data_IF_824252047734
#
_entry.id   IF_824252047734
#
_cell.length_a   1.000
_cell.length_b   1.000
_cell.length_c   1.000
_cell.angle_alpha   90.00
_cell.angle_beta   90.00
_cell.angle_gamma   90.00
#
_symmetry.space_group_name_H-M   'P 1'
#
loop_
_entity.id
_entity.type
_entity.pdbx_description
1 polymer ?
#
# COMPACT_ATOMS: atom_id res chain seq x y z
N UNK A 1 21.56 -18.13 73.02
CA UNK A 1 21.33 -18.70 71.53
C UNK A 1 20.37 -17.83 70.62
N UNK A 2 21.29 -16.69 70.04
CA UNK A 2 22.27 -16.93 69.23
C UNK A 2 22.04 -17.81 67.90
N UNK A 3 21.90 -17.59 66.49
CA UNK A 3 22.17 -16.11 65.64
C UNK A 3 21.61 -16.93 64.47
N UNK A 4 21.80 -15.34 63.62
CA UNK A 4 22.01 -15.94 62.27
C UNK A 4 22.01 -17.17 61.13
N UNK A 5 21.48 -16.85 59.67
CA UNK A 5 22.62 -17.77 58.65
C UNK A 5 21.40 -18.56 58.04
N UNK A 6 20.77 -18.32 56.91
CA UNK A 6 21.20 -18.59 55.45
C UNK A 6 20.96 -19.77 55.25
N UNK A 7 20.44 -19.87 54.42
CA UNK A 7 20.05 -21.15 53.02
C UNK A 7 20.05 -20.72 51.55
N UNK A 8 20.79 -20.53 51.19
CA UNK A 8 20.64 -19.85 50.02
C UNK A 8 20.13 -20.91 48.51
N UNK A 9 18.90 -20.63 48.23
CA UNK A 9 18.74 -21.50 46.49
C UNK A 9 18.58 -20.36 45.47
N UNK A 10 19.90 -20.44 44.78
CA UNK A 10 20.34 -20.35 43.85
C UNK A 10 19.84 -19.96 42.67
N UNK A 11 19.96 -18.96 42.30
CA UNK A 11 19.55 -18.32 40.39
C UNK A 11 19.83 -19.34 39.67
N UNK A 12 19.11 -20.37 39.12
CA UNK A 12 18.98 -21.05 37.30
C UNK A 12 17.76 -20.52 36.82
N UNK A 13 17.49 -19.33 36.21
CA UNK A 13 16.87 -19.13 34.43
C UNK A 13 18.14 -19.32 33.61
N UNK A 14 17.83 -20.49 33.17
CA UNK A 14 18.39 -21.12 32.43
C UNK A 14 17.75 -19.99 31.27
N UNK A 15 19.21 -18.64 30.55
CA UNK A 15 19.08 -18.27 29.51
C UNK A 15 18.71 -18.78 28.03
N UNK A 16 17.71 -19.28 27.66
CA UNK A 16 17.69 -19.56 26.37
C UNK A 16 17.74 -18.39 25.08
N UNK A 17 19.28 -18.46 24.81
CA UNK A 17 19.54 -17.24 23.88
C UNK A 17 18.70 -17.67 22.58
N UNK A 18 17.96 -17.05 22.01
CA UNK A 18 17.42 -17.92 20.34
C UNK A 18 18.78 -17.74 19.76
N UNK A 19 18.97 -19.02 19.16
CA UNK A 19 20.18 -19.44 18.03
C UNK A 19 19.66 -18.51 16.83
N UNK A 20 20.57 -17.83 16.64
CA UNK A 20 19.98 -17.05 15.07
C UNK A 20 20.45 -18.03 14.24
N UNK A 21 19.67 -18.60 14.02
CA UNK A 21 19.85 -19.28 12.31
C UNK A 21 20.10 -18.29 11.45
N UNK A 22 21.53 -18.76 10.83
CA UNK A 22 22.25 -18.23 9.47
C UNK A 22 20.96 -18.28 8.43
N UNK A 23 20.64 -17.14 8.21
CA UNK A 23 19.64 -17.59 7.16
C UNK A 23 20.70 -16.80 5.75
N UNK A 24 20.65 -18.32 5.10
CA UNK A 24 21.12 -18.39 3.91
C UNK A 24 20.46 -17.41 3.06
N UNK A 25 21.01 -16.60 2.47
CA UNK A 25 20.05 -15.50 1.58
C UNK A 25 19.35 -16.63 0.59
N UNK A 26 18.13 -16.47 0.73
CA UNK A 26 16.91 -16.08 0.48
C UNK A 26 16.55 -15.96 -1.10
N UNK A 27 16.87 -16.04 -2.43
CA UNK A 27 16.14 -15.39 -3.37
C UNK A 27 14.78 -14.59 -2.87
N UNK A 28 15.40 -13.49 -3.44
CA UNK A 28 13.69 -12.05 -2.25
C UNK A 28 12.59 -12.72 -3.29
N UNK A 29 12.10 -12.86 -2.68
CA UNK A 29 10.50 -13.09 -2.95
C UNK A 29 9.89 -11.90 -4.39
N UNK A 30 9.96 -11.50 -5.40
CA UNK A 30 8.98 -10.60 -6.23
C UNK A 30 7.83 -10.89 -5.52
N UNK A 31 7.08 -11.41 -4.37
CA UNK A 31 5.85 -11.16 -4.04
C UNK A 31 5.35 -11.01 -2.97
N UNK A 32 4.86 -9.96 -2.24
CA UNK A 32 4.36 -10.17 -0.85
C UNK A 32 3.59 -10.78 -0.80
N UNK A 33 2.56 -11.59 -0.84
CA UNK A 33 1.55 -12.83 -0.69
C UNK A 33 2.23 -13.84 -1.13
N UNK A 34 1.83 -14.98 -0.24
CA UNK A 34 1.95 -16.56 -0.08
C UNK A 34 2.25 -17.27 -1.79
N UNK A 35 2.98 -17.95 -2.06
CA UNK A 35 3.61 -18.85 -3.45
C UNK A 35 1.67 -19.42 -4.38
N UNK A 36 0.84 -19.69 -2.94
CA UNK A 36 -0.41 -20.26 -3.52
C UNK A 36 -1.77 -18.86 -3.54
N UNK A 37 -1.17 -17.47 -3.06
CA UNK A 37 -2.08 -16.52 -3.80
C UNK A 37 -2.09 -16.24 -5.01
N UNK A 38 -2.86 -16.25 -5.57
CA UNK A 38 -2.98 -16.16 -7.23
C UNK A 38 -4.09 -15.00 -7.53
N UNK A 39 -2.98 -14.09 -8.12
CA UNK A 39 -3.36 -12.61 -8.58
C UNK A 39 -5.06 -13.27 -9.42
N UNK A 40 -5.98 -12.33 -9.46
CA UNK A 40 -7.44 -12.36 -9.72
C UNK A 40 -7.78 -11.72 -11.29
N UNK A 41 -7.50 -11.97 -12.77
CA UNK A 41 -7.10 -11.43 -13.88
C UNK A 41 -8.25 -10.61 -13.97
N UNK A 42 -9.54 -11.71 -13.83
CA UNK A 42 -10.93 -10.95 -13.56
C UNK A 42 -11.25 -9.53 -13.04
N UNK A 43 -10.19 -9.25 -12.04
CA UNK A 43 -10.70 -7.78 -11.21
C UNK A 43 -9.10 -6.72 -11.81
N UNK A 44 -8.74 -7.72 -13.05
CA UNK A 44 -7.41 -7.09 -13.29
C UNK A 44 -5.91 -6.67 -12.00
N UNK A 45 -6.05 -7.44 -11.42
CA UNK A 45 -5.07 -7.74 -9.66
C UNK A 45 -3.85 -7.86 -10.49
N UNK A 46 -2.84 -6.86 -10.14
CA UNK A 46 -1.26 -6.76 -10.50
C UNK A 46 -0.54 -6.50 -9.41
N UNK A 47 0.05 -7.49 -8.29
CA UNK A 47 0.67 -6.74 -7.80
C UNK A 47 1.96 -6.25 -7.97
N UNK A 48 2.72 -4.97 -7.29
CA UNK A 48 3.43 -4.45 -7.05
C UNK A 48 4.66 -5.69 -6.62
N UNK A 49 6.08 -5.32 -6.76
CA UNK A 49 7.17 -6.19 -6.15
C UNK A 49 7.10 -5.87 -4.95
N UNK A 50 7.95 -6.65 -3.91
CA UNK A 50 8.26 -6.85 -2.53
C UNK A 50 9.22 -5.65 -2.35
N UNK A 51 10.49 -4.92 -3.77
CA UNK A 51 11.14 -3.76 -3.61
C UNK A 51 10.10 -2.72 -3.45
N UNK A 52 9.08 -2.69 -4.79
CA UNK A 52 7.75 -1.53 -4.89
C UNK A 52 7.83 -1.49 -3.32
N UNK A 53 6.98 -2.35 -2.77
CA UNK A 53 5.81 -2.07 -2.08
C UNK A 53 6.60 -1.57 -0.71
N UNK A 54 8.05 -2.35 -0.52
CA UNK A 54 8.92 -1.85 0.81
C UNK A 54 9.64 -0.53 0.61
N UNK A 55 9.45 0.20 -0.60
CA UNK A 55 9.78 1.80 -0.60
C UNK A 55 8.95 1.98 -0.73
N UNK A 56 7.32 2.31 -0.79
CA UNK A 56 6.20 2.19 -0.36
C UNK A 56 5.78 2.30 0.74
N UNK A 57 6.37 1.65 1.35
CA UNK A 57 5.85 1.77 2.67
C UNK A 57 6.94 2.71 3.54
N UNK A 58 8.29 2.31 3.43
CA UNK A 58 9.04 3.36 4.16
C UNK A 58 9.00 5.05 3.61
N UNK A 59 8.49 5.36 2.53
CA UNK A 59 7.99 6.80 2.18
C UNK A 59 6.85 7.24 2.98
N UNK A 60 5.47 5.80 3.54
CA UNK A 60 4.25 6.42 4.01
C UNK A 60 4.55 6.07 5.23
N UNK A 61 5.60 5.41 6.29
CA UNK A 61 5.48 4.76 7.39
C UNK A 61 5.22 6.01 8.55
N UNK A 62 5.08 7.24 8.14
CA UNK A 62 4.80 7.97 9.07
C UNK A 62 3.42 9.29 9.12
N UNK A 63 3.16 8.48 7.60
CA UNK A 63 1.41 9.00 7.15
C UNK A 63 0.62 8.57 8.28
N UNK A 64 -0.05 8.86 9.15
CA UNK A 64 -0.89 7.97 10.42
C UNK A 64 -2.04 7.86 9.57
N UNK A 65 -2.64 8.70 8.83
CA UNK A 65 -4.40 8.55 8.33
C UNK A 65 -3.99 7.83 6.82
N UNK A 66 -3.57 6.99 6.06
CA UNK A 66 -3.37 6.33 5.48
C UNK A 66 -4.46 5.07 4.87
N UNK A 67 -5.11 5.48 3.71
CA UNK A 67 -5.68 4.76 2.81
C UNK A 67 -5.12 4.15 1.26
N UNK A 68 -5.38 2.50 1.99
CA UNK A 68 -5.11 1.88 0.77
C UNK A 68 -5.99 1.21 -0.06
N UNK A 69 -6.21 2.12 -1.59
CA UNK A 69 -7.59 2.19 -2.34
C UNK A 69 -6.59 1.14 -3.10
N UNK A 70 -7.70 -0.54 -3.67
CA UNK A 70 -7.01 -1.39 -4.70
C UNK A 70 -5.38 -1.57 -4.11
N UNK A 71 -5.11 -1.02 -3.30
CA UNK A 71 -3.55 -1.71 -2.88
C UNK A 71 -3.20 -2.43 -1.80
N UNK A 72 -3.85 -3.49 -1.77
CA UNK A 72 -3.76 -5.02 -0.85
C UNK A 72 -2.37 -5.15 -0.08
N UNK A 73 -1.12 -5.17 -1.18
CA UNK A 73 0.29 -5.89 -0.95
C UNK A 73 0.91 -4.52 0.18
N UNK A 74 0.17 -3.38 0.22
CA UNK A 74 0.67 -2.27 0.71
C UNK A 74 -0.08 -2.02 2.25
N UNK A 75 -1.27 -2.81 2.25
CA UNK A 75 -1.78 -2.85 3.79
C UNK A 75 -1.10 -3.97 4.30
N UNK A 76 -1.01 -5.26 3.41
CA UNK A 76 -0.51 -6.51 3.86
C UNK A 76 0.91 -6.28 4.56
N UNK A 77 1.67 -5.70 4.00
CA UNK A 77 2.79 -4.84 4.36
C UNK A 77 2.92 -4.23 5.66
N UNK A 78 2.20 -2.82 6.31
CA UNK A 78 2.34 -2.64 7.58
C UNK A 78 1.78 -3.57 8.62
N UNK A 79 0.67 -4.56 8.13
CA UNK A 79 0.10 -5.37 8.86
C UNK A 79 1.54 -6.28 9.49
N UNK A 80 1.99 -7.08 8.55
CA UNK A 80 2.75 -7.89 9.16
C UNK A 80 4.44 -7.33 9.24
N UNK A 81 4.82 -6.29 8.83
CA UNK A 81 6.01 -5.67 9.23
C UNK A 81 6.09 -4.70 10.24
N UNK A 82 4.89 -3.31 10.72
CA UNK A 82 4.74 -2.88 11.48
C UNK A 82 3.57 -3.10 12.73
N UNK A 83 2.77 -4.11 12.90
CA UNK A 83 2.15 -4.41 12.96
C UNK A 83 0.50 -3.49 13.18
N UNK A 84 0.42 -2.93 11.86
CA UNK A 84 -0.24 -1.56 12.13
C UNK A 84 -1.30 -1.63 11.22
N UNK A 85 -2.91 -1.85 11.33
CA UNK A 85 -3.46 -1.87 10.94
C UNK A 85 -3.95 -0.02 9.86
N UNK A 86 -3.75 -0.53 8.70
CA UNK A 86 -4.00 0.81 7.81
C UNK A 86 -5.54 0.68 6.82
N UNK A 87 -6.14 1.10 6.82
CA UNK A 87 -7.54 1.35 6.10
C UNK A 87 -7.60 0.57 4.50
N UNK A 88 -8.22 -0.33 4.07
CA UNK A 88 -7.65 -0.74 2.85
C UNK A 88 -9.51 -1.12 2.25
N UNK A 89 -9.51 -0.78 0.99
CA UNK A 89 -10.82 -1.06 0.52
C UNK A 89 -10.59 -1.28 -1.19
N UNK A 90 -10.71 -2.62 -0.93
CA UNK A 90 -10.85 -3.62 -2.12
C UNK A 90 -12.01 -4.27 -2.50
N UNK A 91 -12.16 -4.40 -3.66
CA UNK A 91 -13.76 -5.77 -4.07
C UNK A 91 -13.05 -7.10 -3.76
N UNK A 92 -12.22 -7.36 -3.55
CA UNK A 92 -11.49 -8.73 -3.33
C UNK A 92 -11.34 -9.16 -2.00
N UNK A 93 -12.57 -9.60 -1.16
CA UNK A 93 -12.64 -10.30 0.18
C UNK A 93 -11.92 -11.30 0.45
N UNK A 94 -11.07 -11.69 -0.26
CA UNK A 94 -9.72 -12.67 0.08
C UNK A 94 -8.57 -12.14 1.09
N UNK A 95 -8.71 -10.22 1.22
CA UNK A 95 -8.13 -9.55 2.12
C UNK A 95 -8.94 -9.36 3.41
N UNK A 96 -9.75 -9.69 3.93
CA UNK A 96 -10.92 -9.29 4.53
C UNK A 96 -10.17 -9.75 6.18
N UNK A 97 -9.04 -10.92 6.49
CA UNK A 97 -8.88 -11.02 7.14
C UNK A 97 -7.15 -9.70 7.86
N UNK A 98 -7.09 -8.89 6.67
CA UNK A 98 -7.01 -7.59 7.51
C UNK A 98 -7.70 -6.23 8.36
N UNK A 99 -7.01 -5.87 9.49
CA UNK A 99 -7.65 -5.44 10.43
C UNK A 99 -8.57 -3.96 9.59
N UNK A 100 -7.89 -3.46 8.88
CA UNK A 100 -8.43 -2.29 8.30
C UNK A 100 -9.27 -2.35 6.99
N UNK A 101 -9.33 -4.12 6.20
CA UNK A 101 -10.20 -3.53 5.08
C UNK A 101 -11.60 -3.33 5.30
N UNK A 102 -11.93 -2.73 4.03
CA UNK A 102 -13.58 -2.83 3.86
C UNK A 102 -13.80 -3.32 2.92
N UNK A 103 -14.73 -3.86 2.36
CA UNK A 103 -15.50 -3.96 0.92
C UNK A 103 -15.74 -2.87 0.33
N UNK A 104 -14.87 -2.35 -0.71
CA UNK A 104 -15.37 -1.23 -1.66
C UNK A 104 -15.34 -1.70 -2.95
N UNK A 105 -16.63 -1.11 -3.86
CA UNK A 105 -16.56 -1.81 -5.36
C UNK A 105 -16.28 -0.23 -6.18
N UNK A 106 -15.20 0.14 -6.92
CA UNK A 106 -14.93 1.06 -7.50
C UNK A 106 -16.38 1.49 -8.54
N UNK A 107 -16.90 0.19 -8.97
CA UNK A 107 -18.57 1.42 -10.08
C UNK A 107 -19.50 1.56 -9.34
N UNK A 108 -19.57 0.86 -7.69
CA UNK A 108 -20.65 0.81 -7.46
C UNK A 108 -20.28 1.72 -6.06
N UNK A 109 -20.25 3.10 -5.74
CA UNK A 109 -19.72 4.05 -4.75
C UNK A 109 -20.99 3.06 -3.52
N UNK A 110 -20.75 3.12 -2.54
CA UNK A 110 -21.76 2.32 -1.53
C UNK A 110 -22.21 3.67 -0.92
N UNK A 111 -24.05 3.07 -0.79
CA UNK A 111 -24.94 4.02 -0.19
C UNK A 111 -24.12 4.11 1.35
N UNK A 112 -23.45 3.91 1.89
CA UNK A 112 -23.01 4.05 2.93
C UNK A 112 -21.61 4.66 3.27
N UNK A 113 -21.53 6.38 3.22
CA UNK A 113 -20.31 6.73 2.69
C UNK A 113 -19.20 6.44 3.71
N UNK A 114 -18.01 7.01 3.68
CA UNK A 114 -16.90 6.86 4.26
C UNK A 114 -17.24 8.17 5.75
N UNK A 115 -16.84 7.10 6.78
CA UNK A 115 -17.69 7.88 8.11
C UNK A 115 -17.80 9.17 8.39
N UNK A 116 -18.75 9.94 9.03
CA UNK A 116 -18.45 11.23 9.07
C UNK A 116 -16.68 11.78 9.44
N UNK A 117 -16.08 11.64 10.17
CA UNK A 117 -14.90 11.74 11.56
C UNK A 117 -13.67 11.59 10.47
N UNK A 118 -13.78 10.17 9.67
CA UNK A 118 -12.70 9.47 8.44
C UNK A 118 -12.17 10.73 7.72
N UNK A 119 -11.07 10.93 7.79
CA UNK A 119 -10.19 11.63 6.83
C UNK A 119 -9.06 10.99 6.61
N UNK A 120 -8.27 11.13 5.32
CA UNK A 120 -7.45 10.51 4.84
C UNK A 120 -5.86 11.78 4.53
N UNK A 121 -4.61 11.47 4.49
CA UNK A 121 -3.93 12.58 4.71
C UNK A 121 -3.52 12.00 2.90
N UNK A 122 -2.82 10.67 2.83
CA UNK A 122 -2.44 10.02 1.45
C UNK A 122 -3.60 9.08 1.34
N UNK A 123 -3.99 9.01 0.35
CA UNK A 123 -4.73 7.59 -0.79
C UNK A 123 -3.61 7.31 -1.30
N UNK A 124 -3.19 5.72 -1.66
CA UNK A 124 -2.07 5.01 -2.57
C UNK A 124 -3.69 4.49 -3.85
N UNK A 125 -3.30 4.20 -4.55
CA UNK A 125 -4.41 3.94 -5.79
C UNK A 125 -3.59 3.03 -6.67
N UNK A 126 -3.95 1.60 -7.16
CA UNK A 126 -3.76 1.16 -8.39
C UNK A 126 -4.88 0.33 -8.98
N UNK A 127 -5.77 1.05 -9.57
CA UNK A 127 -6.88 0.85 -9.88
C UNK A 127 -7.04 -0.61 -11.73
N UNK A 128 -7.74 -1.00 -11.73
CA UNK A 128 -8.23 -1.80 -12.89
C UNK A 128 -8.68 -0.86 -13.53
N UNK A 129 -7.99 -0.24 -14.82
CA UNK A 129 -7.60 0.56 -15.73
C UNK A 129 -8.06 0.02 -17.26
N UNK A 130 -8.11 -1.46 -17.45
CA UNK A 130 -9.55 -2.02 -18.36
C UNK A 130 -10.85 -1.33 -18.82
N UNK A 131 -11.23 -2.20 -17.50
CA UNK A 131 -12.48 -2.41 -17.79
C UNK A 131 -13.35 -1.49 -17.02
N UNK A 132 -12.67 -0.11 -15.80
CA UNK A 132 -13.51 0.54 -15.06
C UNK A 132 -13.04 1.58 -15.86
N UNK A 133 -14.33 2.53 -16.07
CA UNK A 133 -14.53 4.01 -16.65
C UNK A 133 -13.66 4.69 -15.87
N UNK A 134 -12.86 5.66 -16.26
CA UNK A 134 -11.70 7.10 -15.78
C UNK A 134 -12.67 7.62 -14.87
N UNK A 135 -14.20 8.04 -15.43
CA UNK A 135 -15.09 8.89 -14.11
C UNK A 135 -15.47 8.18 -13.18
N UNK A 136 -15.62 6.64 -13.71
CA UNK A 136 -16.08 6.02 -12.33
C UNK A 136 -14.70 5.98 -10.81
N UNK A 137 -13.77 5.88 -11.36
CA UNK A 137 -12.35 5.84 -10.98
C UNK A 137 -12.06 7.31 -10.03
N UNK A 138 -12.52 8.09 -10.46
CA UNK A 138 -12.53 9.76 -10.29
C UNK A 138 -13.49 9.86 -9.53
N UNK A 139 -14.69 9.12 -9.45
CA UNK A 139 -15.96 9.58 -8.43
C UNK A 139 -15.13 8.91 -7.33
N UNK A 140 -15.16 7.44 -6.96
CA UNK A 140 -14.64 6.60 -6.38
C UNK A 140 -13.58 7.09 -5.47
N UNK A 141 -12.62 7.97 -6.09
CA UNK A 141 -11.59 9.17 -5.16
C UNK A 141 -12.16 9.90 -4.65
N UNK A 142 -12.63 10.58 -5.62
CA UNK A 142 -13.63 12.04 -4.70
C UNK A 142 -14.40 11.77 -3.13
N UNK A 143 -15.27 10.39 -3.46
CA UNK A 143 -15.98 9.85 -2.27
C UNK A 143 -14.66 9.50 -0.97
N UNK A 144 -13.75 9.00 -1.56
CA UNK A 144 -13.02 8.55 -0.35
C UNK A 144 -12.35 9.48 0.27
N UNK A 145 -12.25 10.79 -0.55
CA UNK A 145 -11.28 11.72 -0.41
C UNK A 145 -12.08 13.08 0.07
N UNK A 146 -13.47 12.97 -0.05
CA UNK A 146 -15.07 13.31 0.58
C UNK A 146 -14.77 14.91 -0.05
N UNK A 147 -14.71 14.63 -1.39
CA UNK A 147 -14.19 15.88 -2.50
C UNK A 147 -12.81 16.71 -2.31
N UNK A 148 -12.11 16.47 -1.28
CA UNK A 148 -10.85 17.19 -1.05
C UNK A 148 -9.73 16.94 -1.91
N UNK A 149 -9.86 17.61 -3.03
CA UNK A 149 -8.71 17.17 -3.86
C UNK A 149 -7.21 17.77 -3.40
N UNK A 150 -7.04 18.33 -2.40
CA UNK A 150 -6.09 18.54 -1.33
C UNK A 150 -5.31 17.30 -0.68
N UNK A 151 -6.10 16.26 -0.87
CA UNK A 151 -5.34 14.89 -0.31
C UNK A 151 -4.30 14.52 -0.85
N UNK A 152 -3.27 14.30 -0.58
CA UNK A 152 -1.72 13.49 -0.85
C UNK A 152 -3.08 12.14 -1.81
N UNK A 153 -2.75 12.06 -2.84
CA UNK A 153 -3.03 10.71 -3.83
C UNK A 153 -1.91 11.11 -4.73
N UNK A 154 -1.43 9.59 -4.44
CA UNK A 154 -0.28 8.48 -4.62
C UNK A 154 -0.87 7.57 -5.88
N UNK A 155 -1.03 7.51 -7.16
CA UNK A 155 -1.74 6.48 -8.38
C UNK A 155 -0.36 5.93 -9.43
N UNK A 156 -0.87 4.24 -9.25
CA UNK A 156 0.16 3.33 -10.23
C UNK A 156 -0.94 3.76 -11.26
N UNK A 157 -0.88 3.88 -12.74
CA UNK A 157 -1.05 4.14 -13.94
C UNK A 157 -0.22 3.81 -15.41
N UNK A 158 -1.29 3.51 -16.46
CA UNK A 158 -0.55 2.95 -17.34
C UNK A 158 -0.09 4.55 -18.08
N UNK A 159 0.75 4.89 -18.68
CA UNK A 159 1.68 5.98 -19.23
C UNK A 159 1.26 6.19 -20.63
N UNK A 160 0.99 5.33 -21.37
CA UNK A 160 0.02 5.39 -22.35
C UNK A 160 -1.28 5.78 -22.29
N UNK A 161 -1.86 5.86 -21.15
CA UNK A 161 -3.32 6.95 -20.74
C UNK A 161 -3.35 7.81 -19.90
N UNK A 162 -2.46 8.54 -19.77
CA UNK A 162 -1.88 9.32 -18.89
C UNK A 162 -2.07 11.04 -19.10
N UNK A 163 -2.80 11.26 -20.26
CA UNK A 163 -3.38 12.71 -20.62
C UNK A 163 -4.85 12.11 -20.20
N UNK A 164 -5.08 11.46 -20.34
CA UNK A 164 -7.11 10.47 -19.86
C UNK A 164 -6.65 11.02 -18.55
N UNK A 165 -5.74 10.37 -17.60
CA UNK A 165 -5.64 10.81 -16.27
C UNK A 165 -5.66 11.92 -15.88
N UNK A 166 -4.90 12.80 -16.68
CA UNK A 166 -4.81 14.13 -16.09
C UNK A 166 -6.21 15.21 -17.01
N UNK A 167 -7.01 14.84 -17.33
CA UNK A 167 -7.78 14.84 -17.63
C UNK A 167 -8.91 14.75 -16.91
N UNK A 168 -9.51 13.92 -15.98
CA UNK A 168 -10.06 13.36 -15.10
C UNK A 168 -9.54 14.34 -13.86
N UNK A 169 -8.38 13.55 -13.46
CA UNK A 169 -7.91 13.85 -12.11
C UNK A 169 -7.45 15.14 -12.32
N UNK A 170 -7.67 16.62 -13.42
CA UNK A 170 -7.20 17.45 -13.07
C UNK A 170 -6.63 18.72 -11.78
N UNK A 171 -7.92 18.22 -10.90
CA UNK A 171 -7.75 19.01 -10.06
C UNK A 171 -7.50 18.64 -8.73
N UNK A 172 -6.79 17.14 -8.73
CA UNK A 172 -5.60 16.96 -7.72
C UNK A 172 -4.38 17.29 -8.37
N UNK A 173 -4.03 18.11 -9.60
CA UNK A 173 -2.46 18.52 -9.77
C UNK A 173 -1.83 17.63 -9.49
N UNK A 174 -1.94 16.15 -10.10
CA UNK A 174 -1.00 14.56 -10.42
C UNK A 174 0.16 15.57 -11.41
N UNK A 175 0.98 14.84 -10.72
CA UNK A 175 2.20 14.88 -11.61
C UNK A 175 3.39 13.40 -11.67
N UNK A 176 3.49 12.77 -12.97
CA UNK A 176 4.56 12.16 -12.68
C UNK A 176 5.65 11.20 -11.79
N UNK A 177 5.76 10.78 -11.08
CA UNK A 177 6.85 10.90 -10.33
C UNK A 177 8.04 10.47 -10.84
N UNK A 178 9.34 10.81 -10.13
CA UNK A 178 10.84 9.72 -9.90
C UNK A 178 10.60 8.24 -9.75
N UNK A 179 9.67 8.01 -9.26
CA UNK A 179 9.84 6.60 -8.65
C UNK A 179 9.44 5.41 -9.69
N UNK A 180 10.14 4.49 -9.79
CA UNK A 180 9.92 3.80 -10.78
C UNK A 180 9.00 2.40 -10.39
N UNK A 181 7.97 2.00 -10.95
CA UNK A 181 6.82 1.45 -10.23
C UNK A 181 7.39 -0.26 -11.30
N UNK A 182 7.03 -1.42 -10.10
CA UNK A 182 7.28 -2.42 -10.43
C UNK A 182 6.34 -3.50 -10.15
N UNK A 183 5.88 -4.17 -11.27
CA UNK A 183 4.99 -5.47 -10.90
C UNK A 183 5.41 -6.55 -11.08
N UNK A 184 5.05 -7.47 -9.89
CA UNK A 184 5.67 -9.07 -10.10
C UNK A 184 5.49 -9.68 -10.93
N UNK A 185 4.14 -9.97 -11.63
CA UNK A 185 3.88 -10.88 -12.34
C UNK A 185 3.92 -9.98 -14.56
N UNK A 186 4.53 -8.93 -13.88
CA UNK A 186 4.99 -7.79 -15.73
C UNK A 186 6.29 -8.06 -15.74
N UNK A 187 6.51 -8.79 -17.09
CA UNK A 187 7.86 -8.24 -17.67
C UNK A 187 8.58 -7.41 -17.11
N UNK A 188 10.14 -7.03 -16.90
CA UNK A 188 11.02 -6.01 -16.40
C UNK A 188 10.94 -4.72 -17.23
N UNK A 189 11.21 -5.34 -18.68
CA UNK A 189 11.01 -4.93 -20.05
C UNK A 189 9.62 -4.05 -20.20
N UNK A 190 8.75 -4.28 -19.68
CA UNK A 190 7.54 -3.54 -19.57
C UNK A 190 6.68 -2.64 -18.95
N UNK A 191 7.53 -2.67 -17.39
CA UNK A 191 7.65 -1.96 -16.30
C UNK A 191 7.40 -0.30 -16.58
N UNK A 192 8.39 0.36 -17.93
CA UNK A 192 8.30 1.31 -18.51
C UNK A 192 7.09 2.09 -18.94
N UNK A 193 6.13 1.05 -19.08
CA UNK A 193 4.63 1.02 -19.48
C UNK A 193 3.57 1.37 -17.98
N UNK A 194 4.21 1.86 -16.99
CA UNK A 194 3.50 2.08 -15.94
C UNK A 194 4.59 3.48 -14.93
N UNK A 195 3.55 3.90 -14.49
CA UNK A 195 4.30 5.03 -13.54
C UNK A 195 3.19 5.23 -12.41
N UNK A 196 4.36 5.70 -11.21
CA UNK A 196 3.68 6.68 -9.86
C UNK A 196 3.65 7.59 -10.44
N UNK A 197 1.97 8.40 -10.14
CA UNK A 197 1.92 9.94 -10.48
C UNK A 197 1.31 10.55 -8.86
N UNK A 198 1.49 11.61 -8.25
CA UNK A 198 1.35 12.17 -7.32
C UNK A 198 1.25 13.41 -7.26
N UNK A 199 0.33 13.88 -6.31
CA UNK A 199 -0.01 15.37 -5.59
C UNK A 199 0.91 15.70 -4.92
N UNK A 200 1.48 14.92 -3.96
CA UNK A 200 2.26 14.94 -2.94
C UNK A 200 4.12 14.56 -3.34
N UNK A 201 4.98 15.00 -2.38
CA UNK A 201 6.30 14.76 -2.28
C UNK A 201 6.57 14.24 -1.45
N UNK A 202 6.94 12.64 -1.17
CA UNK A 202 7.33 12.06 0.01
C UNK A 202 9.00 11.65 -0.03
N UNK A 203 9.29 11.25 1.26
CA UNK A 203 10.83 10.14 1.08
C UNK A 203 11.01 9.39 -0.35
N UNK A 204 12.11 9.70 -0.42
CA UNK A 204 12.01 8.79 -2.05
C UNK A 204 11.09 8.82 -3.03
N UNK A 205 10.03 9.90 -2.65
CA UNK A 205 9.48 9.77 -3.91
C UNK A 205 8.94 11.14 -4.37
N UNK A 206 9.20 11.72 -5.22
CA UNK A 206 9.45 13.02 -5.63
C UNK A 206 9.01 13.18 -7.29
N UNK A 207 8.14 14.20 -7.46
CA UNK A 207 7.36 14.68 -8.51
C UNK A 207 8.50 14.99 -9.53
N UNK A 208 8.40 15.03 -11.02
CA UNK A 208 8.82 15.66 -12.18
C UNK A 208 8.37 16.85 -12.32
N UNK A 209 9.70 17.96 -11.62
CA UNK A 209 8.84 19.52 -12.05
C UNK A 209 9.14 19.55 -13.83
N UNK A 210 7.84 20.09 -14.16
CA UNK A 210 8.81 20.84 -15.42
C UNK A 210 9.47 21.97 -15.27
N UNK A 211 10.49 21.99 -16.27
CA UNK A 211 10.75 23.42 -15.83
C UNK A 211 10.14 24.54 -16.60
N UNK A 212 10.17 25.72 -15.62
CA UNK A 212 9.22 26.71 -15.62
C UNK A 212 10.00 27.43 -17.22
#
# INVERSE_FOLDING_TARGET
>A
MADEQVDRNVVERSFFAPQRKNIKTTTQSRHMFSRNFVERRDLEQYFWTTSTVDALCRALTFEPELCCLSTPSIAQAFWIQEDRAVTLLDIDTRFDYLPGFRFWDLRHIPSLPMGEAETFRVLVFDPPFFYIPMADLYRAVLEVCKGDTSTGLMIGFLVRKEANLFAHFREFRLSKTKFVLEYANVKPNKWRNYALYSNVDLPGIKRIRKPR
#
